data_IF_340445324900
#
_entry.id   IF_340445324900
#
_cell.length_a   1.000
_cell.length_b   1.000
_cell.length_c   1.000
_cell.angle_alpha   90.00
_cell.angle_beta   90.00
_cell.angle_gamma   90.00
#
_symmetry.space_group_name_H-M   'P 1'
#
loop_
_entity.id
_entity.type
_entity.pdbx_description
1 polymer ?
#
# COMPACT_ATOMS: atom_id res chain seq x y z
N UNK A 1 1.00 -7.35 -0.03
CA UNK A 1 1.84 -7.56 -1.16
C UNK A 1 1.94 -9.36 -1.41
N UNK A 2 1.31 -10.14 -2.11
CA UNK A 2 1.93 -11.45 -2.26
C UNK A 2 3.38 -11.43 -2.81
N UNK A 3 4.19 -11.92 -2.69
CA UNK A 3 5.27 -11.96 -2.86
C UNK A 3 5.88 -13.42 -3.78
N UNK A 4 4.96 -14.67 -2.74
CA UNK A 4 5.13 -16.21 -3.60
C UNK A 4 3.73 -16.82 -3.21
N UNK A 5 2.99 -17.13 -4.25
CA UNK A 5 2.19 -18.07 -4.64
C UNK A 5 2.40 -19.89 -4.43
N UNK A 6 1.80 -20.37 -3.79
CA UNK A 6 1.72 -22.07 -3.94
C UNK A 6 0.70 -22.13 -4.06
N UNK A 7 0.19 -23.04 -5.18
CA UNK A 7 -0.29 -23.39 -5.96
C UNK A 7 -1.21 -24.78 -5.42
N UNK A 8 -0.49 -25.51 -4.46
CA UNK A 8 -1.05 -26.90 -4.18
C UNK A 8 -1.89 -26.64 -3.14
N UNK A 9 -1.71 -25.84 -2.37
CA UNK A 9 -2.62 -25.55 -1.28
C UNK A 9 -3.32 -24.31 -1.22
N UNK A 10 -3.18 -23.34 -2.34
CA UNK A 10 -3.71 -22.11 -2.45
C UNK A 10 -3.75 -20.98 -1.19
N UNK A 11 -2.24 -20.77 -0.94
CA UNK A 11 -1.82 -20.10 -0.15
C UNK A 11 -0.45 -19.03 -0.49
N UNK A 12 -0.51 -18.10 0.06
CA UNK A 12 0.70 -16.98 -0.41
C UNK A 12 1.57 -16.90 0.35
N UNK A 13 2.67 -16.37 0.21
CA UNK A 13 3.26 -15.75 1.22
C UNK A 13 3.82 -13.78 0.67
N UNK A 14 3.90 -13.57 1.70
CA UNK A 14 3.90 -11.80 1.50
C UNK A 14 4.12 -11.21 2.54
N UNK A 15 3.80 -9.62 2.57
CA UNK A 15 4.14 -8.78 3.19
C UNK A 15 3.14 -7.36 3.73
N UNK A 16 2.64 -7.57 4.98
CA UNK A 16 1.15 -7.23 5.79
C UNK A 16 1.64 -6.41 6.27
N UNK A 17 0.94 -4.91 5.65
CA UNK A 17 1.09 -3.74 6.40
C UNK A 17 -0.53 -3.73 7.73
N UNK A 18 0.07 -2.95 8.52
CA UNK A 18 -0.78 -2.36 10.54
C UNK A 18 -1.40 -3.84 10.67
N UNK A 19 -0.66 -5.02 10.74
CA UNK A 19 -1.34 -6.18 10.51
C UNK A 19 -1.52 -6.66 12.00
N UNK A 20 -0.78 -6.41 13.30
CA UNK A 20 -0.46 -6.85 14.27
C UNK A 20 -0.51 -5.81 15.32
N UNK A 21 -1.40 -5.80 16.24
CA UNK A 21 -1.53 -4.80 17.03
C UNK A 21 -0.82 -4.75 18.26
N UNK A 22 -0.19 -4.11 18.75
CA UNK A 22 0.97 -4.39 20.27
C UNK A 22 0.97 -3.10 20.90
N UNK A 23 0.94 -3.04 22.60
CA UNK A 23 0.90 -1.73 23.61
C UNK A 23 1.69 -0.74 22.65
N UNK A 24 2.64 -0.35 21.96
CA UNK A 24 3.48 0.31 20.99
C UNK A 24 3.20 0.45 19.60
N UNK A 25 1.99 0.20 19.16
CA UNK A 25 1.24 0.13 18.15
C UNK A 25 0.92 -0.52 17.22
N UNK A 26 0.91 -0.54 16.04
CA UNK A 26 0.44 -1.59 14.93
C UNK A 26 1.44 -1.93 14.08
N UNK A 27 1.98 -2.98 13.66
CA UNK A 27 2.88 -3.83 12.91
C UNK A 27 2.74 -4.11 11.97
N UNK A 28 3.68 -3.84 10.73
CA UNK A 28 4.00 -4.45 9.50
C UNK A 28 4.33 -5.95 9.89
N UNK A 29 4.24 -7.15 9.06
CA UNK A 29 4.35 -8.49 9.13
C UNK A 29 4.77 -8.91 7.59
N UNK A 30 5.76 -10.05 7.86
CA UNK A 30 6.15 -11.08 7.28
C UNK A 30 5.14 -12.55 7.29
N UNK A 31 4.34 -12.93 6.46
CA UNK A 31 3.60 -13.85 6.75
C UNK A 31 3.05 -14.66 5.35
N UNK A 32 1.94 -16.00 5.87
CA UNK A 32 1.73 -16.87 5.01
C UNK A 32 0.07 -16.20 5.21
N UNK A 33 -0.32 -16.52 4.19
CA UNK A 33 -2.79 -16.37 3.99
C UNK A 33 -2.94 -17.04 3.21
N UNK A 34 -4.02 -17.09 3.59
CA UNK A 34 -4.70 -18.30 2.38
C UNK A 34 -5.46 -17.59 1.26
N UNK A 35 -5.62 -17.49 0.10
CA UNK A 35 -6.56 -17.03 -0.84
C UNK A 35 -7.99 -17.96 -0.21
N UNK A 36 -8.15 -19.02 -0.51
CA UNK A 36 -9.34 -19.63 0.31
C UNK A 36 -9.97 -18.69 1.09
N UNK A 37 -9.35 -18.50 2.38
CA UNK A 37 -9.92 -17.87 3.16
C UNK A 37 -10.16 -16.16 2.56
N UNK A 38 -9.55 -15.78 1.70
CA UNK A 38 -9.56 -14.26 1.66
C UNK A 38 -11.39 -14.65 0.32
N UNK A 39 -11.22 -15.61 -0.30
CA UNK A 39 -12.51 -15.78 -0.99
C UNK A 39 -14.21 -15.94 -0.20
N UNK A 40 -13.85 -16.40 0.53
CA UNK A 40 -14.64 -17.05 1.67
C UNK A 40 -15.17 -15.66 2.63
N UNK A 41 -14.67 -14.62 2.75
CA UNK A 41 -14.93 -13.57 3.33
C UNK A 41 -16.10 -12.60 2.90
N UNK A 42 -17.24 -12.62 3.29
CA UNK A 42 -18.18 -12.10 3.96
C UNK A 42 -18.47 -11.12 4.34
N UNK A 43 -17.90 -9.91 3.94
CA UNK A 43 -17.89 -8.11 4.30
C UNK A 43 -18.90 -7.39 4.55
N UNK A 44 -19.11 -6.27 5.20
CA UNK A 44 -20.46 -6.00 5.40
C UNK A 44 -21.07 -5.29 3.80
N UNK A 45 -22.22 -5.78 3.79
CA UNK A 45 -23.15 -5.63 2.63
C UNK A 45 -23.04 -6.28 1.36
N UNK A 46 -22.39 -7.41 1.62
CA UNK A 46 -22.03 -8.89 1.13
C UNK A 46 -21.04 -8.61 0.38
N UNK A 47 -20.13 -8.01 0.15
CA UNK A 47 -18.95 -7.06 -0.56
C UNK A 47 -17.90 -8.67 -0.14
N UNK A 48 -16.67 -8.85 -1.34
CA UNK A 48 -15.66 -10.05 -1.41
C UNK A 48 -14.74 -9.11 -1.13
N UNK A 49 -13.44 -9.37 -0.99
CA UNK A 49 -12.06 -8.89 -1.40
C UNK A 49 -11.63 -9.32 -2.94
N UNK A 50 -11.37 -8.56 -3.61
CA UNK A 50 -11.06 -8.84 -5.20
C UNK A 50 -9.97 -8.07 -5.49
N UNK A 51 -9.42 -8.98 -6.66
CA UNK A 51 -8.02 -8.82 -7.08
C UNK A 51 -8.14 -7.14 -8.04
N UNK A 52 -7.04 -6.19 -7.74
CA UNK A 52 -6.52 -4.75 -8.96
C UNK A 52 -6.13 -5.81 -10.25
N UNK A 53 -7.17 -5.51 -11.01
CA UNK A 53 -6.47 -5.78 -12.95
C UNK A 53 -5.58 -4.57 -12.95
N UNK A 54 -5.12 -3.79 -12.68
CA UNK A 54 -4.54 -2.71 -13.07
C UNK A 54 -2.67 -2.93 -12.11
N UNK A 55 -2.53 -3.96 -11.06
CA UNK A 55 -1.86 -4.34 -10.53
C UNK A 55 -0.37 -4.31 -11.15
N UNK A 56 0.65 -3.50 -10.73
CA UNK A 56 1.84 -3.50 -11.28
C UNK A 56 2.94 -3.93 -9.92
N UNK A 57 3.59 -4.67 -9.92
CA UNK A 57 4.31 -5.73 -9.78
C UNK A 57 5.43 -4.07 -9.22
N UNK A 58 6.34 -4.36 -7.46
CA UNK A 58 6.62 -3.03 -6.74
C UNK A 58 7.92 -3.98 -6.35
N UNK A 59 8.93 -3.53 -6.10
CA UNK A 59 9.97 -3.92 -5.26
C UNK A 59 9.48 -3.55 -3.98
N UNK A 60 10.12 -4.58 -2.38
CA UNK A 60 9.72 -4.82 -1.29
C UNK A 60 10.37 -3.36 -1.20
N UNK A 61 11.43 -2.41 -1.74
CA UNK A 61 11.91 -1.20 -1.34
C UNK A 61 10.75 0.24 -1.66
N UNK A 62 10.22 -0.71 -2.74
CA UNK A 62 8.78 0.36 -3.13
C UNK A 62 7.29 0.56 -2.40
N UNK A 63 7.46 -0.75 -1.64
CA UNK A 63 6.29 -0.65 -0.61
C UNK A 63 6.68 -0.16 0.33
N UNK A 64 7.92 0.23 1.05
CA UNK A 64 8.68 0.63 2.23
C UNK A 64 8.42 1.63 2.01
N UNK A 65 8.82 2.30 1.17
CA UNK A 65 9.38 3.75 0.94
C UNK A 65 7.86 4.54 -0.35
N UNK A 66 6.31 4.10 -0.08
CA UNK A 66 5.43 4.51 -1.15
C UNK A 66 6.01 6.26 -1.49
N UNK A 67 6.46 6.10 -2.72
CA UNK A 67 6.99 7.04 -3.60
C UNK A 67 5.82 7.95 -3.25
N UNK A 68 5.26 8.87 -2.13
CA UNK A 68 5.05 10.27 -2.47
C UNK A 68 5.08 11.26 -3.64
N UNK A 69 5.43 10.82 -4.70
CA UNK A 69 5.76 11.30 -6.05
C UNK A 69 5.02 12.10 -6.62
N UNK A 70 3.89 12.19 -6.82
CA UNK A 70 2.71 13.46 -7.26
C UNK A 70 2.64 14.61 -5.91
N UNK A 71 2.25 14.63 -4.69
CA UNK A 71 2.02 15.29 -3.96
C UNK A 71 3.02 15.80 -3.31
N UNK A 72 4.00 15.79 -3.01
CA UNK A 72 5.43 16.27 -2.41
C UNK A 72 5.86 16.92 -3.85
N UNK A 73 5.99 16.71 -4.63
CA UNK A 73 6.39 17.60 -5.87
C UNK A 73 4.93 18.07 -6.19
N UNK A 74 3.93 18.19 -5.91
CA UNK A 74 2.77 19.05 -6.61
C UNK A 74 3.37 20.38 -5.64
N UNK A 75 3.31 20.15 -3.93
CA UNK A 75 4.01 21.08 -2.92
C UNK A 75 4.93 21.91 -3.38
N UNK A 76 6.08 21.20 -3.72
CA UNK A 76 7.36 21.79 -3.83
C UNK A 76 7.14 22.94 -4.96
N UNK A 77 6.46 22.19 -6.07
CA UNK A 77 5.91 23.85 -7.17
C UNK A 77 4.93 24.44 -6.66
N UNK A 78 4.13 23.88 -6.34
CA UNK A 78 3.37 25.55 -4.97
C UNK A 78 4.09 26.73 -4.57
N UNK A 79 5.17 25.51 -3.70
CA UNK A 79 6.08 26.43 -2.30
C UNK A 79 6.87 27.57 -3.52
N UNK A 80 7.68 26.72 -4.72
CA UNK A 80 8.49 27.61 -5.57
C UNK A 80 7.79 28.81 -6.29
N UNK A 81 6.26 28.46 -6.77
CA UNK A 81 5.43 29.43 -7.39
C UNK A 81 5.58 30.73 -6.51
N UNK A 82 4.56 29.98 -5.68
CA UNK A 82 4.21 31.13 -4.28
C UNK A 82 5.81 32.28 -3.49
N UNK A 83 6.42 31.22 -3.38
CA UNK A 83 8.14 32.37 -3.52
C UNK A 83 8.21 33.40 -4.67
N UNK A 84 7.64 32.93 -6.16
CA UNK A 84 8.27 33.58 -7.32
C UNK A 84 7.26 34.58 -7.40
N UNK A 85 6.27 34.60 -6.85
CA UNK A 85 5.04 35.84 -6.75
C UNK A 85 5.20 36.94 -5.75
N UNK A 86 6.04 36.44 -4.38
CA UNK A 86 6.25 37.11 -3.65
C UNK A 86 7.44 37.96 -3.92
N UNK A 87 8.84 37.60 -4.13
CA UNK A 87 9.75 38.50 -5.08
C UNK A 87 9.46 39.49 -5.93
N UNK A 88 8.14 39.10 -6.99
CA UNK A 88 7.41 40.07 -8.12
C UNK A 88 6.88 41.08 -7.55
N UNK A 89 6.33 41.15 -6.37
CA UNK A 89 5.67 41.80 -5.54
C UNK A 89 6.58 42.74 -4.78
N UNK A 90 7.59 42.62 -4.55
CA UNK A 90 8.85 43.40 -3.80
C UNK A 90 9.55 44.47 -5.25
#
# INVERSE_FOLDING_TARGET
MASEYNPENNICFGYVQNLVPSENGIFDEWGYFSIDELENLELPFGLSIERDIHFNEKTFKEVLNPKHQKRDFEIEKLKDNKKLSEELER
#
